data_IF_104091719730
#
_entry.id   IF_104091719730
#
_cell.length_a   1.000
_cell.length_b   1.000
_cell.length_c   1.000
_cell.angle_alpha   90.00
_cell.angle_beta   90.00
_cell.angle_gamma   90.00
#
_symmetry.space_group_name_H-M   'P 1'
#
loop_
_entity.id
_entity.type
_entity.pdbx_description
1 polymer ?
#
# COMPACT_ATOMS: atom_id res chain seq x y z
N UNK A 1 4.00 15.29 3.63
CA UNK A 1 2.69 14.75 4.20
C UNK A 1 1.96 16.24 4.97
N UNK A 2 0.60 16.35 5.00
CA UNK A 2 -0.27 17.23 5.81
C UNK A 2 -1.37 16.69 6.38
N UNK A 3 -1.95 17.23 6.78
CA UNK A 3 -3.34 17.02 7.54
C UNK A 3 -4.56 17.84 7.50
N UNK A 4 -5.32 17.55 6.85
CA UNK A 4 -6.97 18.06 6.37
C UNK A 4 -7.46 17.39 6.93
N UNK A 5 -9.35 18.02 6.59
CA UNK A 5 -10.55 17.26 7.12
C UNK A 5 -11.26 17.65 6.27
N UNK A 6 -12.54 16.13 5.61
CA UNK A 6 -13.56 16.89 5.22
C UNK A 6 -14.60 15.83 5.91
N UNK A 7 -16.09 16.00 5.34
CA UNK A 7 -17.42 15.62 6.23
C UNK A 7 -17.29 13.89 6.46
N UNK A 8 -16.44 13.27 6.37
CA UNK A 8 -15.79 12.19 7.03
C UNK A 8 -14.18 12.12 8.21
N UNK A 9 -14.09 13.10 8.12
CA UNK A 9 -13.08 13.01 9.57
C UNK A 9 -12.16 13.39 8.64
N UNK A 10 -10.50 13.26 9.09
CA UNK A 10 -9.44 14.17 9.25
C UNK A 10 -8.75 12.55 7.84
N UNK A 11 -7.84 13.47 7.32
CA UNK A 11 -7.22 12.33 6.06
C UNK A 11 -5.66 12.87 6.65
N UNK A 12 -4.77 12.21 5.81
CA UNK A 12 -3.72 12.34 5.77
C UNK A 12 -3.43 13.01 3.76
N UNK A 13 -2.74 13.83 3.20
CA UNK A 13 -2.17 14.49 2.16
C UNK A 13 -0.72 14.19 1.99
N UNK A 14 -0.73 13.36 1.18
CA UNK A 14 1.09 13.02 0.52
C UNK A 14 1.15 13.42 -0.90
N UNK A 15 2.15 14.75 -0.75
CA UNK A 15 2.78 15.04 -2.53
C UNK A 15 3.93 14.44 -2.46
N UNK A 16 4.30 13.39 -3.62
CA UNK A 16 5.72 13.25 -3.84
C UNK A 16 5.97 13.86 -4.63
N UNK A 17 7.25 14.58 -5.12
CA UNK A 17 7.81 15.31 -6.42
C UNK A 17 8.83 14.74 -6.18
N UNK A 18 9.13 13.95 -7.16
CA UNK A 18 11.01 13.70 -7.41
C UNK A 18 11.19 12.91 -6.13
N UNK A 19 10.32 12.38 -5.63
CA UNK A 19 10.41 11.67 -4.00
C UNK A 19 10.01 10.39 -3.60
N UNK A 20 10.67 9.93 -2.71
CA UNK A 20 10.15 8.91 -1.73
C UNK A 20 10.18 9.34 -0.03
N UNK A 21 8.72 9.45 0.14
CA UNK A 21 8.77 9.11 1.21
C UNK A 21 7.58 8.29 2.39
N UNK A 22 7.45 7.76 3.32
CA UNK A 22 6.89 6.66 4.50
C UNK A 22 6.82 7.14 5.67
N UNK A 23 5.60 6.77 6.24
CA UNK A 23 5.07 6.55 7.52
C UNK A 23 4.76 5.53 8.13
N UNK A 24 5.59 4.97 9.19
CA UNK A 24 5.15 3.37 9.67
C UNK A 24 5.28 3.61 11.16
N UNK A 25 4.48 2.70 11.49
CA UNK A 25 4.26 2.16 13.23
C UNK A 25 4.33 0.86 13.09
N UNK A 26 5.21 0.42 14.03
CA UNK A 26 5.00 -0.73 14.58
C UNK A 26 4.13 -1.21 15.23
N UNK A 27 2.89 -2.11 15.27
CA UNK A 27 1.77 -2.33 15.10
C UNK A 27 1.42 -3.67 15.53
N UNK A 28 0.88 -4.25 16.73
CA UNK A 28 0.45 -6.03 16.83
C UNK A 28 -0.90 -6.15 16.21
N UNK A 29 -1.25 -6.57 15.05
CA UNK A 29 -2.56 -6.89 14.85
C UNK A 29 -2.84 -8.57 15.18
N UNK A 30 -3.67 -8.81 15.87
CA UNK A 30 -3.95 -10.22 15.51
C UNK A 30 -5.21 -10.30 14.11
N UNK A 31 -4.55 -11.58 13.37
CA UNK A 31 -5.21 -11.50 12.51
C UNK A 31 -6.46 -13.15 12.49
N UNK A 32 -5.91 -13.75 13.56
CA UNK A 32 -6.95 -14.83 13.81
C UNK A 32 -8.35 -13.67 14.05
N UNK A 33 -8.38 -12.59 14.51
CA UNK A 33 -10.02 -11.80 15.07
C UNK A 33 -9.91 -10.77 13.92
N UNK A 34 -8.85 -10.20 13.40
CA UNK A 34 -9.28 -9.01 12.61
C UNK A 34 -8.69 -9.10 11.17
N UNK A 35 -8.75 -10.10 10.51
CA UNK A 35 -8.11 -10.33 8.99
C UNK A 35 -7.87 -9.14 7.89
N UNK A 36 -9.08 -8.45 8.19
CA UNK A 36 -9.51 -7.72 6.82
C UNK A 36 -8.83 -6.37 7.12
N UNK A 37 -8.15 -5.72 6.30
CA UNK A 37 -7.37 -4.63 5.77
C UNK A 37 -8.41 -3.90 5.21
N UNK A 38 -9.13 -2.41 5.78
CA UNK A 38 -9.84 -1.35 4.88
C UNK A 38 -9.17 -0.39 5.29
N UNK A 39 -9.05 0.14 3.56
CA UNK A 39 -8.27 1.25 3.50
C UNK A 39 -9.24 2.13 2.65
N UNK A 40 -9.35 3.69 2.90
CA UNK A 40 -9.67 4.60 2.55
C UNK A 40 -8.64 5.51 1.65
N UNK A 41 -8.71 5.63 0.60
CA UNK A 41 -7.78 6.56 -0.32
C UNK A 41 -8.37 7.43 -1.66
N UNK A 42 -7.57 8.45 -1.93
CA UNK A 42 -7.62 8.81 -3.25
C UNK A 42 -6.43 9.72 -3.77
N UNK A 43 -6.01 8.58 -4.78
CA UNK A 43 -5.17 9.67 -5.76
C UNK A 43 -5.46 11.13 -6.96
N UNK A 44 -5.21 12.04 -6.37
CA UNK A 44 -5.75 13.54 -7.27
C UNK A 44 -4.62 13.42 -8.58
N UNK A 45 -3.69 12.99 -8.58
CA UNK A 45 -2.60 13.11 -9.47
C UNK A 45 -1.94 11.93 -9.53
N UNK A 46 -1.93 11.15 -10.76
CA UNK A 46 -1.27 9.63 -10.79
C UNK A 46 0.01 9.64 -11.71
N UNK A 47 0.37 8.34 -11.88
CA UNK A 47 1.71 8.51 -12.66
C UNK A 47 2.09 7.79 -13.68
N UNK A 48 1.24 7.78 -14.66
CA UNK A 48 0.89 7.57 -16.49
C UNK A 48 1.95 7.23 -16.92
N UNK A 49 1.91 6.18 -17.76
CA UNK A 49 2.96 5.28 -18.24
C UNK A 49 4.20 4.72 -18.02
N UNK A 50 4.40 4.66 -16.68
CA UNK A 50 5.29 3.61 -16.13
C UNK A 50 5.05 2.42 -16.38
N UNK A 51 6.19 1.87 -15.87
CA UNK A 51 6.15 0.17 -15.70
C UNK A 51 6.74 -0.56 -13.76
N UNK A 52 4.85 -0.41 -13.35
CA UNK A 52 5.40 -0.60 -12.05
C UNK A 52 6.02 -1.33 -11.97
N UNK A 53 5.99 -2.76 -12.45
CA UNK A 53 6.70 -4.26 -12.03
C UNK A 53 8.27 -4.07 -12.16
N UNK A 54 8.93 -2.66 -12.59
CA UNK A 54 9.79 -2.72 -13.23
C UNK A 54 10.82 -1.75 -12.12
N UNK A 55 12.15 -1.56 -12.04
CA UNK A 55 12.72 -1.20 -11.46
C UNK A 55 13.30 0.40 -11.41
N UNK A 56 12.87 0.78 -12.68
CA UNK A 56 12.96 2.37 -13.06
C UNK A 56 11.42 3.01 -13.38
N UNK A 57 10.55 1.90 -13.29
CA UNK A 57 9.02 2.53 -12.53
C UNK A 57 8.34 1.84 -11.56
N UNK A 58 9.04 1.45 -10.42
CA UNK A 58 8.54 0.87 -9.71
C UNK A 58 8.60 1.94 -8.34
N UNK A 59 7.23 2.94 -8.82
CA UNK A 59 6.42 3.91 -8.31
C UNK A 59 4.73 3.65 -7.95
N UNK A 60 4.15 4.58 -6.81
CA UNK A 60 3.14 4.10 -6.84
C UNK A 60 2.40 5.68 -6.33
N UNK A 61 1.62 6.28 -6.77
CA UNK A 61 0.53 7.52 -6.19
C UNK A 61 0.83 7.07 -4.45
N UNK A 62 -0.14 6.00 -3.93
CA UNK A 62 -0.44 5.49 -2.96
C UNK A 62 -0.22 3.91 -2.50
N UNK A 63 0.62 3.59 -1.87
CA UNK A 63 0.81 2.25 -1.04
C UNK A 63 0.55 2.13 0.22
N UNK A 64 -0.42 1.09 0.73
CA UNK A 64 -0.43 0.41 2.37
C UNK A 64 0.32 -0.71 2.44
N UNK A 65 1.58 -1.04 3.60
CA UNK A 65 2.28 -2.09 3.76
C UNK A 65 1.93 -3.04 5.03
N UNK A 66 1.90 -3.61 4.71
CA UNK A 66 1.59 -4.83 5.78
C UNK A 66 2.19 -5.61 6.39
N UNK A 67 3.37 -5.51 7.89
CA UNK A 67 4.90 -6.31 7.42
C UNK A 67 4.43 -7.64 8.78
N UNK A 68 5.42 -8.41 7.95
CA UNK A 68 5.92 -9.38 9.65
C UNK A 68 7.19 -9.57 9.33
N UNK A 69 7.46 -9.62 10.48
CA UNK A 69 8.90 -10.05 11.31
C UNK A 69 8.98 -11.03 11.37
N UNK A 70 10.09 -12.20 10.41
CA UNK A 70 9.98 -13.02 10.26
C UNK A 70 11.90 -13.78 10.71
N UNK A 71 12.45 -12.70 11.00
CA UNK A 71 13.78 -13.12 11.58
C UNK A 71 14.53 -11.71 12.03
N UNK A 72 15.80 -11.99 12.41
CA UNK A 72 16.23 -11.37 13.20
C UNK A 72 16.58 -9.54 13.12
N UNK A 73 16.84 -9.65 11.74
CA UNK A 73 17.06 -8.18 10.85
C UNK A 73 15.41 -7.72 10.24
N UNK A 74 15.49 -6.14 9.58
CA UNK A 74 14.54 -5.83 8.81
C UNK A 74 14.61 -6.25 7.58
N UNK A 75 16.02 -6.76 6.76
CA UNK A 75 16.35 -7.57 5.75
C UNK A 75 15.23 -8.96 5.76
N UNK A 76 14.98 -9.44 6.67
CA UNK A 76 14.07 -10.70 7.09
C UNK A 76 13.06 -10.50 6.69
N UNK A 77 11.99 -9.35 6.64
CA UNK A 77 10.98 -9.01 7.14
C UNK A 77 10.04 -9.48 5.87
N UNK A 78 8.92 -10.16 5.86
CA UNK A 78 7.90 -10.36 5.00
C UNK A 78 6.89 -9.21 4.39
N UNK A 79 6.63 -8.36 3.26
CA UNK A 79 5.82 -7.54 3.53
C UNK A 79 4.62 -7.52 2.59
N UNK A 80 3.34 -7.45 2.28
CA UNK A 80 2.29 -7.40 1.77
C UNK A 80 2.25 -5.91 1.33
N UNK A 81 2.01 -5.13 0.01
CA UNK A 81 2.21 -3.92 -0.64
C UNK A 81 0.99 -3.57 -0.79
N UNK A 82 -0.06 -3.17 -0.57
CA UNK A 82 -1.39 -2.71 -1.32
C UNK A 82 -1.66 -1.44 -2.06
N UNK A 83 -1.72 -1.25 -2.96
CA UNK A 83 -1.11 -0.24 -3.89
C UNK A 83 -2.59 0.47 -5.06
N UNK A 84 -2.66 1.45 -4.93
CA UNK A 84 -3.62 2.31 -5.82
C UNK A 84 -2.23 2.14 -7.08
N UNK A 85 -2.72 1.62 -8.23
CA UNK A 85 -2.33 1.49 -9.27
C UNK A 85 -2.21 2.68 -10.35
N UNK A 86 -1.47 3.06 -11.32
CA UNK A 86 -1.73 4.36 -12.33
C UNK A 86 -1.78 3.49 -13.44
N UNK A 87 -1.38 1.94 -13.90
CA UNK A 87 -0.93 1.65 -14.70
C UNK A 87 -1.61 -0.08 -15.02
N UNK A 88 -1.60 -0.86 -13.71
CA UNK A 88 -2.28 -1.81 -13.55
C UNK A 88 -3.45 -2.24 -12.99
N UNK A 89 -4.52 -3.38 -13.44
CA UNK A 89 -5.65 -3.24 -13.57
C UNK A 89 -5.61 -4.28 -11.93
N UNK A 90 -6.96 -4.03 -11.03
CA UNK A 90 -7.39 -4.67 -10.26
C UNK A 90 -7.07 -6.10 -9.94
N UNK A 91 -6.36 -6.31 -8.93
CA UNK A 91 -5.94 -7.91 -9.01
C UNK A 91 -4.61 -8.95 -9.41
N UNK A 92 -3.67 -7.35 -10.13
CA UNK A 92 -2.65 -7.51 -10.89
C UNK A 92 -1.27 -7.64 -9.26
N UNK A 93 -0.42 -8.54 -9.45
CA UNK A 93 0.14 -8.70 -8.39
C UNK A 93 1.80 -9.30 -8.92
N UNK A 94 2.96 -8.60 -8.12
CA UNK A 94 3.87 -9.43 -9.00
C UNK A 94 4.71 -9.37 -7.45
N UNK A 95 5.99 -9.79 -7.08
CA UNK A 95 7.11 -9.23 -6.52
C UNK A 95 7.83 -8.12 -6.91
N UNK A 96 8.27 -7.41 -5.52
CA UNK A 96 8.87 -6.04 -5.97
C UNK A 96 9.99 -6.61 -7.00
N UNK A 97 10.25 -5.21 -7.68
CA UNK A 97 11.60 -5.76 -8.46
C UNK A 97 13.17 -5.34 -7.96
N UNK A 98 12.98 -4.83 -6.50
CA UNK A 98 14.03 -4.90 -5.59
C UNK A 98 14.34 -6.45 -4.52
N UNK A 99 12.95 -7.09 -4.41
CA UNK A 99 13.26 -7.72 -3.02
C UNK A 99 11.65 -9.01 -3.56
N UNK A 100 11.50 -9.86 -3.47
CA UNK A 100 10.58 -10.92 -3.34
C UNK A 100 10.16 -11.52 -2.25
N UNK A 101 10.36 -10.90 -0.88
CA UNK A 101 9.94 -10.27 0.22
C UNK A 101 9.02 -9.87 0.31
N UNK A 102 8.87 -8.71 -0.78
CA UNK A 102 7.50 -7.75 -1.14
C UNK A 102 6.72 -7.69 -2.10
N UNK A 103 5.32 -8.12 -1.96
CA UNK A 103 4.62 -8.77 -2.79
C UNK A 103 3.73 -6.79 -3.35
N UNK A 104 3.94 -6.70 -4.54
CA UNK A 104 2.68 -5.50 -5.04
C UNK A 104 1.61 -6.23 -5.00
N UNK A 105 -0.09 -5.84 -4.93
CA UNK A 105 -1.07 -6.46 -4.97
C UNK A 105 -1.83 -5.22 -4.94
N UNK A 106 -2.69 -4.71 -6.14
CA UNK A 106 -3.23 -3.97 -6.83
C UNK A 106 -4.60 -4.04 -6.10
N UNK A 107 -5.38 -3.08 -5.71
CA UNK A 107 -6.42 -3.38 -4.68
C UNK A 107 -7.36 -1.89 -5.55
N UNK A 108 -6.71 -0.86 -6.42
CA UNK A 108 -7.65 0.02 -6.75
C UNK A 108 -6.36 0.85 -8.37
N UNK A 109 -7.19 1.26 -8.81
CA UNK A 109 -6.32 2.15 -10.34
C UNK A 109 -7.63 3.45 -10.62
N UNK A 110 -6.08 4.15 -10.89
CA UNK A 110 -6.64 5.46 -11.47
C UNK A 110 -7.01 5.43 -12.49
N UNK A 111 -7.31 4.34 -13.42
CA UNK A 111 -7.98 4.17 -14.63
C UNK A 111 -9.63 4.33 -14.21
N UNK A 112 -10.24 3.99 -13.42
CA UNK A 112 -11.57 4.28 -13.26
C UNK A 112 -11.68 4.90 -12.07
N UNK A 113 -11.03 5.13 -11.13
CA UNK A 113 -10.84 5.91 -9.82
C UNK A 113 -10.02 7.45 -9.52
N UNK A 114 -9.43 7.99 -10.56
CA UNK A 114 -8.80 8.66 -10.55
C UNK A 114 -9.76 10.00 -10.03
N UNK A 115 -8.79 10.69 -8.97
CA UNK A 115 -9.58 11.88 -8.44
C UNK A 115 -11.00 11.27 -7.45
N UNK A 116 -11.17 10.43 -6.96
CA UNK A 116 -12.27 9.51 -6.35
C UNK A 116 -11.78 9.08 -4.90
N UNK A 117 -12.37 9.43 -3.72
CA UNK A 117 -12.45 8.94 -2.93
C UNK A 117 -12.83 7.05 -3.08
N UNK A 118 -11.71 5.79 -2.06
CA UNK A 118 -12.24 4.87 -2.61
C UNK A 118 -12.33 3.88 -1.27
N UNK A 119 -12.91 3.11 -1.14
CA UNK A 119 -12.53 2.13 0.20
C UNK A 119 -12.61 0.38 -0.63
N UNK A 120 -11.28 0.34 -0.18
CA UNK A 120 -10.69 -1.58 -0.63
C UNK A 120 -10.77 -2.31 0.37
N UNK A 121 -10.67 -3.56 0.42
CA UNK A 121 -10.91 -4.54 1.29
C UNK A 121 -9.59 -5.37 0.75
N UNK A 122 -8.84 -6.52 1.57
CA UNK A 122 -8.42 -7.50 1.88
C UNK A 122 -8.07 -8.15 2.85
N UNK A 123 -8.03 -9.49 2.43
CA UNK A 123 -8.09 -10.06 4.07
C UNK A 123 -6.05 -11.00 3.59
N UNK A 124 -5.33 -9.92 4.84
CA UNK A 124 -4.15 -9.92 5.13
C UNK A 124 -3.59 -11.56 5.00
N UNK A 125 -4.44 -12.10 6.04
CA UNK A 125 -3.77 -13.79 6.46
C UNK A 125 -3.56 -14.29 5.24
N UNK A 126 -5.34 -14.50 4.60
CA UNK A 126 -5.12 -15.25 2.94
C UNK A 126 -4.00 -14.78 2.55
N UNK A 127 -3.82 -13.60 2.40
CA UNK A 127 -2.83 -13.21 1.35
C UNK A 127 -1.47 -13.58 1.74
N UNK A 128 -0.91 -13.25 2.78
CA UNK A 128 0.50 -13.79 3.43
C UNK A 128 0.35 -15.22 3.30
N UNK A 129 -0.41 -16.20 3.08
CA UNK A 129 -0.65 -17.60 2.57
C UNK A 129 -0.52 -17.34 1.13
N UNK A 130 -1.50 -16.70 0.47
CA UNK A 130 -1.44 -16.93 -0.94
C UNK A 130 0.05 -16.66 -1.82
N UNK A 131 0.76 -15.15 -1.00
CA UNK A 131 1.83 -14.45 -2.00
C UNK A 131 2.93 -14.85 -1.05
N UNK A 132 3.15 -15.33 -0.08
CA UNK A 132 4.60 -15.87 1.05
C UNK A 132 4.59 -17.28 1.28
N UNK A 133 3.09 -17.99 1.05
CA UNK A 133 3.53 -19.41 1.66
C UNK A 133 3.36 -19.24 3.35
N UNK A 134 2.82 -18.24 4.06
CA UNK A 134 3.48 -18.14 5.29
C UNK A 134 1.82 -18.06 6.03
N UNK A 135 1.98 -18.51 6.93
CA UNK A 135 0.62 -18.36 8.12
C UNK A 135 1.32 -17.55 9.32
N UNK A 136 0.19 -16.34 8.93
CA UNK A 136 0.41 -15.26 9.84
C UNK A 136 -0.84 -15.01 10.52
N UNK A 137 -0.65 -14.83 11.87
CA UNK A 137 -1.38 -14.92 13.09
C UNK A 137 -1.84 -13.71 13.59
N UNK A 138 -0.43 -12.97 13.60
CA UNK A 138 0.09 -11.74 14.37
C UNK A 138 0.65 -10.71 12.99
N UNK A 139 0.05 -9.47 12.88
CA UNK A 139 1.40 -8.51 12.07
C UNK A 139 2.27 -7.65 13.26
N UNK A 140 3.22 -7.51 12.54
CA UNK A 140 3.90 -6.58 13.30
C UNK A 140 4.49 -4.97 12.75
N UNK A 141 3.74 -4.62 11.85
CA UNK A 141 3.76 -2.93 11.33
C UNK A 141 2.94 -2.94 10.45
N UNK A 142 2.90 -1.81 10.42
CA UNK A 142 1.97 -0.81 9.33
C UNK A 142 2.88 0.47 8.66
N UNK A 143 2.52 0.89 7.23
CA UNK A 143 3.32 1.43 6.34
C UNK A 143 2.83 2.44 5.48
N UNK A 144 2.63 3.46 5.42
CA UNK A 144 1.90 4.17 3.98
C UNK A 144 3.12 4.85 2.89
N UNK A 145 2.91 4.75 2.21
CA UNK A 145 4.16 5.31 1.58
C UNK A 145 3.34 5.70 -0.23
N UNK A 146 4.22 7.38 -0.64
CA UNK A 146 3.72 7.97 -1.62
C UNK A 146 5.18 7.96 -2.27
N UNK A 147 5.50 7.82 -3.89
CA UNK A 147 6.65 7.87 -4.11
C UNK A 147 6.77 7.92 -5.77
N UNK A 148 7.83 8.83 -6.38
CA UNK A 148 7.88 9.28 -7.47
C UNK A 148 9.60 9.31 -7.91
N UNK A 149 10.27 8.76 -7.11
CA UNK A 149 11.70 9.28 -6.77
C UNK A 149 12.34 8.34 -8.31
N UNK A 150 11.27 7.39 -8.71
CA UNK A 150 12.67 6.52 -9.82
C UNK A 150 11.59 7.20 -11.05
N UNK A 151 10.35 7.20 -11.53
CA UNK A 151 9.78 7.92 -12.43
C UNK A 151 10.27 9.41 -12.34
N UNK A 152 10.64 10.19 -11.59
CA UNK A 152 10.85 11.87 -12.03
C UNK A 152 9.38 12.24 -11.82
N UNK A 153 7.98 11.73 -11.89
CA UNK A 153 6.74 12.68 -11.69
C UNK A 153 6.46 12.90 -10.47
N UNK A 154 5.18 13.69 -10.71
CA UNK A 154 4.42 13.79 -9.03
C UNK A 154 3.37 13.69 -8.86
N UNK A 155 3.10 12.83 -8.21
CA UNK A 155 1.66 12.44 -7.23
C UNK A 155 1.30 12.82 -6.30
N UNK A 156 -0.28 13.44 -6.35
CA UNK A 156 -0.86 13.63 -4.88
C UNK A 156 -2.19 12.72 -4.73
N UNK A 157 -1.72 12.50 -3.43
CA UNK A 157 -2.54 11.24 -2.85
C UNK A 157 -3.21 11.34 -1.65
N UNK A 158 -4.14 11.31 -0.54
CA UNK A 158 -5.17 11.29 0.40
C UNK A 158 -5.35 9.91 0.75
N UNK A 159 -5.13 9.70 2.66
CA UNK A 159 -4.71 8.45 3.16
C UNK A 159 -5.97 8.94 4.12
N UNK A 160 -6.93 7.62 4.53
CA UNK A 160 -8.11 8.07 5.35
C UNK A 160 -8.76 6.65 5.79
N UNK A 161 -8.89 6.43 7.09
CA UNK A 161 -9.66 5.29 7.64
C UNK A 161 -9.10 4.25 7.92
N UNK A 162 -8.02 4.09 7.92
CA UNK A 162 -7.10 2.66 7.39
C UNK A 162 -7.09 1.76 9.28
N UNK A 163 -7.90 0.61 8.69
CA UNK A 163 -8.48 0.01 10.03
C UNK A 163 -8.48 -1.85 9.45
N UNK A 164 -8.45 -2.30 10.97
CA UNK A 164 -8.66 -3.92 10.63
C UNK A 164 -10.12 -4.45 11.00
N UNK A 165 -10.32 -5.46 10.65
CA UNK A 165 -11.89 -5.99 11.07
C UNK A 165 -12.05 -7.45 10.43
N UNK A 166 -13.13 -7.86 11.63
CA UNK A 166 -13.16 -9.31 11.18
C UNK A 166 -13.86 -9.75 9.75
N UNK A 167 -14.83 -9.31 9.59
CA UNK A 167 -15.56 -9.27 8.41
C UNK A 167 -15.73 -7.98 7.06
#
# INVERSE_FOLDING_TARGET
>A
YSVGSNDKGNFLKAVADNAASGLGKEIKINLNKTPIINITWKVEKDLPGIKENTKKGHDFAARVFVIKKTGATPLSNRAINYVFSSNNEVGFNSPSPYTKKSIDNVLATTKENLNKWVTVRANVKEDFKKFHNLDVNELDGLAIMSDTDNSKLEAITYYQNIYFSAD
#
